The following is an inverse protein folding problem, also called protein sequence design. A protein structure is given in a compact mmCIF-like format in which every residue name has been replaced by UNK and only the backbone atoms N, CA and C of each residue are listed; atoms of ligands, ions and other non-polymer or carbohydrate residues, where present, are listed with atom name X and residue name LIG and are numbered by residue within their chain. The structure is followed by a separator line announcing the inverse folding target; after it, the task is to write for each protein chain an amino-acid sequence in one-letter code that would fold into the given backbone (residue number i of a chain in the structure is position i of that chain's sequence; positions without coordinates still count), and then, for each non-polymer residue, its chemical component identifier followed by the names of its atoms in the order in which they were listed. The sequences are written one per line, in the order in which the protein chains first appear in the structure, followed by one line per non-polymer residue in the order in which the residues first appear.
data_IF_195214378999
#
_entry.id   IF_195214378999
#
_cell.length_a   1.000
_cell.length_b   1.000
_cell.length_c   1.000
_cell.angle_alpha   90.00
_cell.angle_beta   90.00
_cell.angle_gamma   90.00
#
_symmetry.space_group_name_H-M   'P 1'
#
loop_
_entity.id
_entity.type
_entity.pdbx_description
1 polymer ?
#
# COMPACT_ATOMS: atom_id res chain seq x y z
N UNK A 1 -16.82 -10.39 -26.16
CA UNK A 1 -15.60 -11.74 -25.63
C UNK A 1 -15.74 -11.71 -27.58
N UNK A 2 -16.40 -11.73 -28.38
CA UNK A 2 -16.78 -12.24 -29.32
C UNK A 2 -15.57 -11.47 -30.51
N UNK A 3 -15.03 -10.27 -29.97
CA UNK A 3 -14.47 -9.17 -31.01
C UNK A 3 -13.05 -9.70 -30.29
N UNK A 4 -12.90 -10.26 -29.59
CA UNK A 4 -11.78 -10.68 -28.70
C UNK A 4 -11.23 -11.80 -29.37
N UNK A 5 -12.51 -12.80 -29.50
CA UNK A 5 -11.52 -14.10 -30.37
C UNK A 5 -11.45 -14.33 -31.83
N UNK A 6 -12.31 -12.99 -32.55
CA UNK A 6 -11.84 -13.06 -33.70
C UNK A 6 -10.74 -12.29 -33.73
N UNK A 7 -10.55 -11.03 -33.12
CA UNK A 7 -9.48 -10.08 -34.02
C UNK A 7 -7.99 -10.53 -32.97
N UNK A 8 -8.25 -11.47 -31.87
CA UNK A 8 -7.07 -11.88 -30.94
C UNK A 8 -6.91 -13.18 -30.97
N UNK A 9 -7.95 -13.87 -30.83
CA UNK A 9 -7.74 -15.47 -30.44
C UNK A 9 -7.05 -16.35 -31.67
N UNK A 10 -8.17 -16.19 -32.48
CA UNK A 10 -8.29 -16.78 -34.07
C UNK A 10 -7.03 -17.03 -34.51
N UNK A 11 -6.36 -15.41 -34.63
CA UNK A 11 -5.19 -15.24 -35.21
C UNK A 11 -4.42 -16.08 -34.72
N UNK A 12 -3.90 -16.34 -33.64
CA UNK A 12 -2.88 -16.92 -32.65
C UNK A 12 -3.67 -18.20 -32.20
N UNK A 13 -4.48 -18.85 -32.24
CA UNK A 13 -4.94 -19.67 -32.11
C UNK A 13 -3.30 -21.22 -32.64
N UNK A 14 -2.93 -20.85 -34.07
CA UNK A 14 -2.54 -22.00 -34.90
C UNK A 14 -0.98 -22.08 -33.52
N UNK A 15 -0.65 -20.80 -33.11
CA UNK A 15 0.92 -20.64 -31.99
C UNK A 15 0.23 -21.24 -31.17
N UNK A 16 -0.74 -21.38 -30.47
CA UNK A 16 -1.29 -21.75 -28.85
C UNK A 16 -1.79 -22.65 -28.64
N UNK A 17 -2.63 -23.29 -29.48
CA UNK A 17 -2.79 -24.91 -29.27
C UNK A 17 -1.60 -25.70 -28.98
N UNK A 18 -0.29 -25.77 -29.98
CA UNK A 18 0.56 -26.47 -29.73
C UNK A 18 1.23 -26.29 -27.89
N UNK A 19 1.17 -24.98 -27.77
CA UNK A 19 1.33 -24.73 -26.75
C UNK A 19 0.70 -25.09 -25.49
N UNK A 20 -0.52 -24.86 -25.72
CA UNK A 20 -1.46 -25.65 -24.90
C UNK A 20 -1.58 -27.07 -24.25
N UNK A 21 -1.26 -27.62 -25.88
CA UNK A 21 -1.26 -29.24 -25.34
C UNK A 21 0.28 -29.85 -24.72
N UNK A 22 0.76 -28.78 -25.09
CA UNK A 22 2.29 -29.09 -24.06
C UNK A 22 2.46 -28.80 -22.55
N UNK A 23 1.79 -28.35 -22.41
CA UNK A 23 1.63 -28.24 -20.77
C UNK A 23 1.44 -28.98 -20.42
N UNK A 24 2.94 -29.30 -19.04
CA UNK A 24 2.68 -30.13 -18.34
C UNK A 24 1.73 -30.34 -17.00
N UNK A 25 0.82 -32.05 -17.30
CA UNK A 25 0.22 -32.19 -16.05
C UNK A 25 0.03 -31.40 -14.81
N UNK A 26 1.23 -30.89 -14.08
CA UNK A 26 0.89 -30.15 -12.74
C UNK A 26 0.28 -28.63 -13.19
N UNK A 27 0.89 -28.39 -14.20
CA UNK A 27 0.00 -27.22 -14.70
C UNK A 27 -1.34 -27.52 -15.50
N UNK A 28 -1.75 -28.06 -15.91
CA UNK A 28 -3.23 -28.05 -16.16
C UNK A 28 -3.83 -28.40 -14.45
N UNK A 29 -3.44 -28.78 -13.58
CA UNK A 29 -3.82 -29.61 -12.56
C UNK A 29 -4.12 -28.05 -11.90
N UNK A 30 -3.04 -27.18 -11.76
CA UNK A 30 -2.83 -25.80 -11.06
C UNK A 30 -4.08 -25.09 -11.60
N UNK A 31 -4.09 -25.12 -12.79
CA UNK A 31 -5.34 -24.24 -13.63
C UNK A 31 -6.81 -24.39 -13.22
N UNK A 32 -6.69 -26.19 -13.29
CA UNK A 32 -7.89 -26.91 -12.70
C UNK A 32 -8.56 -26.15 -11.26
N UNK A 33 -7.56 -26.24 -10.59
CA UNK A 33 -7.58 -25.90 -9.32
C UNK A 33 -7.98 -24.16 -9.18
N UNK A 34 -7.82 -23.39 -10.17
CA UNK A 34 -7.38 -22.19 -10.03
C UNK A 34 -8.91 -21.43 -10.66
N UNK A 35 -9.58 -21.98 -11.90
CA UNK A 35 -10.58 -21.69 -12.36
C UNK A 35 -11.62 -22.97 -12.42
N UNK A 36 -11.40 -23.66 -12.19
CA UNK A 36 -12.29 -24.98 -12.56
C UNK A 36 -12.15 -26.12 -13.51
N UNK A 37 -12.37 -26.85 -13.63
CA UNK A 37 -12.23 -28.02 -14.84
C UNK A 37 -13.43 -27.73 -16.02
N UNK A 38 -14.28 -27.34 -16.09
CA UNK A 38 -15.19 -26.70 -16.72
C UNK A 38 -14.35 -25.20 -17.85
N UNK A 39 -14.32 -24.59 -16.79
CA UNK A 39 -13.40 -23.12 -17.52
C UNK A 39 -11.72 -23.27 -17.98
N UNK A 40 -11.45 -24.76 -17.38
CA UNK A 40 -10.41 -25.28 -18.21
C UNK A 40 -10.16 -25.78 -19.54
N UNK A 41 -11.42 -26.42 -19.70
CA UNK A 41 -11.74 -26.90 -21.11
C UNK A 41 -12.05 -25.96 -22.04
N UNK A 42 -12.85 -25.45 -21.58
CA UNK A 42 -13.12 -23.99 -22.81
C UNK A 42 -12.42 -23.27 -23.15
N UNK A 43 -11.62 -22.36 -22.01
CA UNK A 43 -10.31 -21.63 -22.18
C UNK A 43 -9.30 -21.95 -22.37
N UNK A 44 -8.27 -22.89 -22.09
CA UNK A 44 -7.13 -23.49 -22.43
C UNK A 44 -7.25 -24.61 -23.30
N UNK A 45 -8.44 -25.59 -23.36
CA UNK A 45 -7.91 -26.71 -24.41
C UNK A 45 -9.33 -26.35 -25.99
N UNK A 46 -10.11 -26.10 -25.64
CA UNK A 46 -10.51 -25.53 -27.17
C UNK A 46 -10.33 -23.84 -27.40
N UNK A 47 -9.24 -23.08 -26.41
CA UNK A 47 -9.21 -22.02 -26.85
C UNK A 47 -10.52 -20.80 -27.10
N UNK A 48 -11.43 -20.97 -26.61
CA UNK A 48 -12.82 -20.14 -26.55
C UNK A 48 -12.82 -19.40 -25.52
N UNK A 49 -12.78 -18.10 -25.92
CA UNK A 49 -13.08 -16.87 -24.95
C UNK A 49 -14.43 -16.28 -24.88
N UNK A 50 -15.41 -17.15 -25.80
CA UNK A 50 -16.75 -16.46 -25.95
C UNK A 50 -17.74 -17.26 -25.64
N UNK A 51 -17.34 -19.04 -25.53
CA UNK A 51 -18.27 -20.11 -25.42
C UNK A 51 -19.24 -19.33 -23.80
N UNK A 52 -18.47 -19.06 -22.98
CA UNK A 52 -18.13 -18.79 -21.55
C UNK A 52 -17.57 -17.73 -21.39
N UNK A 53 -18.54 -16.06 -21.19
CA UNK A 53 -18.22 -15.24 -20.78
C UNK A 53 -17.79 -14.78 -19.12
N UNK A 54 -18.62 -15.51 -18.41
CA UNK A 54 -17.72 -15.84 -16.90
C UNK A 54 -16.79 -16.33 -16.62
N UNK A 55 -16.53 -17.42 -17.07
CA UNK A 55 -15.17 -18.13 -17.00
C UNK A 55 -14.13 -17.20 -17.08
N UNK A 56 -14.23 -16.54 -18.39
CA UNK A 56 -13.33 -15.42 -19.13
C UNK A 56 -13.16 -14.20 -17.59
N UNK A 57 -14.50 -13.58 -17.07
CA UNK A 57 -14.34 -12.93 -16.74
C UNK A 57 -13.59 -13.94 -15.50
N UNK A 58 -13.84 -14.54 -14.87
CA UNK A 58 -12.81 -14.87 -13.85
C UNK A 58 -11.54 -15.65 -13.86
N UNK A 59 -11.41 -15.92 -15.04
CA UNK A 59 -10.10 -16.21 -15.76
C UNK A 59 -9.15 -14.97 -15.40
N UNK A 60 -9.66 -14.00 -15.93
CA UNK A 60 -8.82 -12.33 -15.96
C UNK A 60 -8.78 -12.31 -14.46
N UNK A 61 -9.48 -12.41 -13.82
CA UNK A 61 -9.68 -11.84 -12.39
C UNK A 61 -8.69 -12.85 -11.44
N UNK A 62 -8.38 -14.10 -11.69
CA UNK A 62 -7.36 -14.73 -11.03
C UNK A 62 -6.10 -14.45 -11.99
N UNK A 63 -5.78 -13.78 -13.19
CA UNK A 63 -4.42 -13.43 -13.74
C UNK A 63 -4.77 -11.99 -12.74
N UNK A 64 -4.97 -11.54 -13.28
CA UNK A 64 -4.68 -10.10 -12.28
C UNK A 64 -4.42 -10.05 -10.64
N UNK A 65 -5.36 -11.05 -9.99
CA UNK A 65 -4.95 -11.02 -8.66
C UNK A 65 -3.76 -11.72 -8.56
N UNK A 66 -3.43 -12.99 -9.33
CA UNK A 66 -1.67 -13.25 -9.37
C UNK A 66 -0.54 -12.66 -9.59
N UNK A 67 -1.11 -11.54 -10.42
CA UNK A 67 -0.32 -10.34 -11.11
C UNK A 67 -0.23 -9.12 -10.00
N UNK A 68 -1.05 -9.14 -9.34
CA UNK A 68 -1.22 -7.89 -8.35
C UNK A 68 -0.42 -8.93 -6.84
N UNK A 69 -0.28 -9.81 -6.90
CA UNK A 69 0.25 -10.60 -5.64
C UNK A 69 1.54 -11.08 -5.87
N UNK A 70 2.20 -11.19 -7.20
CA UNK A 70 3.58 -11.07 -7.81
C UNK A 70 4.69 -9.92 -7.15
N UNK A 71 3.85 -9.06 -8.37
CA UNK A 71 4.36 -7.68 -7.95
C UNK A 71 4.35 -6.43 -6.19
N UNK A 72 3.17 -7.50 -5.34
CA UNK A 72 3.28 -6.73 -4.28
C UNK A 72 4.65 -7.41 -3.55
N UNK A 73 4.95 -8.21 -3.75
CA UNK A 73 6.32 -9.19 -3.02
C UNK A 73 7.67 -8.07 -3.01
N UNK A 74 7.73 -7.55 -3.67
CA UNK A 74 8.30 -6.88 -4.19
C UNK A 74 8.54 -5.02 -3.78
N UNK A 75 7.47 -4.71 -3.57
CA UNK A 75 7.20 -2.94 -3.51
C UNK A 75 7.90 -2.37 -2.22
N UNK A 76 8.18 -3.19 -0.97
CA UNK A 76 8.78 -2.70 0.07
C UNK A 76 10.10 -3.35 -0.06
N UNK A 77 10.74 -3.71 -1.10
CA UNK A 77 12.08 -4.37 -1.06
C UNK A 77 13.63 -3.13 -0.85
N UNK A 78 13.23 -2.34 -1.93
CA UNK A 78 13.70 -1.02 -2.43
C UNK A 78 13.97 -0.57 -0.81
N UNK A 79 13.01 -0.11 -0.11
CA UNK A 79 13.29 0.66 1.25
C UNK A 79 13.72 -0.17 2.23
N UNK A 80 13.73 -1.78 2.13
CA UNK A 80 14.67 -2.20 3.29
C UNK A 80 15.96 -2.70 2.67
N UNK A 81 16.24 -2.60 1.15
CA UNK A 81 17.47 -2.83 1.15
C UNK A 81 18.17 -1.03 1.21
N UNK A 82 17.48 -0.21 1.27
CA UNK A 82 18.41 1.36 1.88
C UNK A 82 18.52 1.44 2.85
N UNK A 83 17.33 0.68 4.02
CA UNK A 83 17.64 1.05 5.60
C UNK A 83 18.99 0.14 5.90
N UNK A 84 19.25 -1.10 5.46
CA UNK A 84 20.21 -2.26 5.57
C UNK A 84 21.55 -1.74 5.39
N UNK A 85 21.45 -0.81 3.87
CA UNK A 85 22.66 -0.06 3.47
C UNK A 85 23.14 0.59 4.22
N UNK A 86 22.34 2.16 4.31
CA UNK A 86 22.64 3.13 5.45
C UNK A 86 22.99 2.82 6.89
N UNK A 87 22.38 1.57 7.22
CA UNK A 87 22.09 1.53 8.86
C UNK A 87 21.18 2.46 10.10
N UNK A 88 20.55 2.84 9.21
CA UNK A 88 19.71 4.42 9.39
C UNK A 88 18.28 4.50 9.26
N UNK A 89 17.44 4.73 10.45
CA UNK A 89 15.86 5.13 10.42
C UNK A 89 15.81 6.39 10.08
N UNK A 90 17.01 7.27 10.18
CA UNK A 90 16.24 8.86 9.73
C UNK A 90 15.80 9.27 8.18
N UNK A 91 14.19 9.81 8.89
CA UNK A 91 13.34 10.24 7.67
C UNK A 91 11.98 9.62 7.62
N UNK A 92 12.16 8.22 8.06
CA UNK A 92 11.35 6.43 8.18
C UNK A 92 10.32 7.04 9.33
N UNK A 93 8.91 6.76 9.24
CA UNK A 93 8.15 7.12 10.27
C UNK A 93 7.57 5.40 10.78
N UNK A 94 8.44 4.89 12.43
CA UNK A 94 7.36 3.81 12.23
C UNK A 94 6.17 3.38 12.88
N UNK A 95 5.85 5.24 13.62
CA UNK A 95 4.60 4.64 13.47
C UNK A 95 3.48 4.60 12.33
N UNK A 96 3.90 5.28 11.11
CA UNK A 96 3.29 5.19 9.87
C UNK A 96 3.41 3.57 9.18
N UNK A 97 4.45 3.09 9.66
CA UNK A 97 4.23 1.39 8.99
C UNK A 97 3.94 0.72 10.49
N UNK A 98 3.82 1.10 11.68
CA UNK A 98 2.79 0.19 12.64
C UNK A 98 1.47 0.32 12.13
N UNK A 99 0.83 1.25 11.96
CA UNK A 99 -0.42 1.75 11.60
C UNK A 99 -0.93 0.78 9.91
N UNK A 100 0.37 1.43 9.02
CA UNK A 100 0.03 -0.06 8.15
C UNK A 100 -0.13 -1.31 8.43
N UNK A 101 0.89 -1.57 9.18
CA UNK A 101 0.75 -3.10 9.62
C UNK A 101 -0.80 -3.29 9.97
N UNK A 102 -0.81 -3.28 11.28
CA UNK A 102 -2.13 -3.27 11.74
C UNK A 102 -3.24 -3.05 11.03
N UNK A 103 -3.70 -2.21 10.22
CA UNK A 103 -4.88 -1.79 8.69
C UNK A 103 -4.49 -3.36 8.38
N UNK A 104 -3.08 -3.06 7.69
CA UNK A 104 -3.25 -4.91 6.86
C UNK A 104 -3.19 -6.07 7.37
N UNK A 105 -3.06 -6.30 8.87
CA UNK A 105 -3.01 -7.35 9.52
C UNK A 105 -4.89 -7.89 9.98
N UNK A 106 -5.74 -6.11 9.78
CA UNK A 106 -7.37 -6.97 10.07
C UNK A 106 -7.72 -6.81 9.02
N UNK A 107 -7.33 -6.27 7.84
CA UNK A 107 -7.81 -6.99 6.12
C UNK A 107 -7.71 -8.36 6.37
N UNK A 108 -6.32 -8.81 6.52
CA UNK A 108 -5.74 -10.48 6.10
C UNK A 108 -6.53 -11.38 7.29
N UNK A 109 -6.92 -10.61 8.40
CA UNK A 109 -7.90 -11.50 9.11
C UNK A 109 -9.08 -11.72 8.84
N UNK A 110 -10.13 -10.80 8.60
CA UNK A 110 -10.71 -10.77 7.71
C UNK A 110 -11.05 -11.59 6.75
N UNK A 111 -10.18 -11.01 5.80
CA UNK A 111 -10.62 -12.40 4.46
C UNK A 111 -10.15 -13.77 4.57
N UNK A 112 -9.44 -14.00 5.63
CA UNK A 112 -9.00 -15.33 5.95
C UNK A 112 -10.71 -16.02 6.59
N UNK A 113 -10.69 -15.37 7.39
CA UNK A 113 -12.33 -15.40 8.83
C UNK A 113 -13.17 -15.74 7.65
N UNK A 114 -13.37 -15.11 6.56
CA UNK A 114 -14.64 -15.22 5.63
C UNK A 114 -14.08 -16.14 4.60
N UNK A 115 -13.14 -16.79 3.98
CA UNK A 115 -12.49 -17.92 3.52
C UNK A 115 -12.43 -17.73 1.75
N UNK A 116 -12.40 -15.89 1.80
CA UNK A 116 -12.06 -15.79 0.25
C UNK A 116 -10.49 -16.17 -0.52
N UNK A 117 -10.50 -16.54 -1.59
CA UNK A 117 -9.65 -16.74 -2.39
C UNK A 117 -8.52 -16.12 -2.27
N UNK A 118 -7.21 -16.56 -1.94
CA UNK A 118 -5.90 -16.04 -2.34
C UNK A 118 -5.79 -14.94 -2.97
N UNK A 119 -6.03 -15.22 -4.21
CA UNK A 119 -6.01 -13.96 -5.31
C UNK A 119 -6.31 -12.91 -4.71
N UNK A 120 -6.96 -12.71 -3.90
CA UNK A 120 -8.02 -11.41 -3.75
C UNK A 120 -6.66 -10.57 -2.16
N UNK A 121 -6.49 -11.19 -1.71
CA UNK A 121 -5.87 -11.00 -0.11
C UNK A 121 -4.34 -11.05 -0.16
N UNK A 122 -4.02 -11.86 -1.26
CA UNK A 122 -2.66 -11.97 -1.11
C UNK A 122 -1.24 -11.46 -0.61
N UNK A 123 -1.80 -9.92 -1.14
CA UNK A 123 -1.25 -8.96 -1.59
C UNK A 123 -1.21 -8.38 -0.06
N UNK A 124 -1.98 -8.28 0.68
CA UNK A 124 -2.09 -7.71 1.84
C UNK A 124 -1.14 -8.91 2.43
N UNK A 125 -1.04 -10.07 2.62
CA UNK A 125 -0.31 -10.69 3.18
C UNK A 125 1.34 -10.88 2.96
N UNK A 126 1.64 -10.16 1.82
CA UNK A 126 3.41 -10.19 1.23
C UNK A 126 3.49 -9.18 1.50
N UNK A 127 2.60 -8.52 1.68
CA UNK A 127 3.43 -6.13 2.49
C UNK A 127 2.98 -6.45 4.00
N UNK A 128 2.22 -6.80 4.39
CA UNK A 128 2.29 -7.03 6.04
C UNK A 128 3.27 -7.59 5.98
N UNK A 129 4.24 -8.88 6.19
CA UNK A 129 5.05 -9.32 5.94
C UNK A 129 6.32 -8.53 5.87
N UNK A 130 6.32 -7.75 5.17
CA UNK A 130 7.28 -6.71 4.48
C UNK A 130 7.73 -5.24 5.35
N UNK A 131 6.46 -5.22 6.09
CA UNK A 131 5.81 -3.80 6.85
C UNK A 131 6.27 -4.40 8.10
N UNK A 132 6.00 -5.60 8.69
CA UNK A 132 6.75 -6.20 9.54
C UNK A 132 8.11 -6.01 9.73
N UNK A 133 9.12 -6.50 8.65
CA UNK A 133 10.22 -6.38 8.57
C UNK A 133 10.75 -4.95 9.03
N UNK A 134 10.14 -4.19 8.05
CA UNK A 134 10.81 -2.36 7.60
C UNK A 134 10.51 -1.71 9.56
N UNK A 135 9.58 -2.68 10.17
CA UNK A 135 9.66 -1.60 11.32
C UNK A 135 10.20 -2.08 12.34
N UNK A 136 10.56 -3.49 12.25
CA UNK A 136 11.43 -4.55 12.84
C UNK A 136 12.97 -3.17 12.63
N UNK A 137 13.15 -3.17 11.09
CA UNK A 137 14.39 -2.52 11.26
C UNK A 137 14.80 -1.09 11.49
N UNK A 138 13.78 -0.46 11.39
CA UNK A 138 13.39 1.19 11.90
C UNK A 138 13.57 1.00 13.45
N UNK A 139 13.04 0.13 14.11
CA UNK A 139 13.57 0.19 15.79
C UNK A 139 14.61 -0.24 16.00
N UNK A 140 15.30 -0.89 15.22
CA UNK A 140 16.53 -1.50 15.88
C UNK A 140 17.34 -0.60 15.11
N UNK A 141 17.82 0.05 13.99
CA UNK A 141 18.39 1.18 13.42
C UNK A 141 18.08 2.78 14.58
N UNK A 142 17.05 2.59 14.74
CA UNK A 142 16.76 3.47 15.74
C UNK A 142 17.71 2.88 17.26
N UNK A 143 18.46 2.14 17.54
CA UNK A 143 19.08 2.04 18.81
C UNK A 143 17.92 1.41 19.85
N UNK A 144 16.83 0.75 19.93
CA UNK A 144 15.67 0.36 20.35
C UNK A 144 15.05 -1.28 20.05
N UNK A 145 16.18 -1.78 20.52
CA UNK A 145 15.60 -3.41 19.89
C UNK A 145 15.22 -3.91 20.88
N UNK A 146 14.80 -3.65 21.93
CA UNK A 146 13.81 -3.76 23.34
C UNK A 146 12.28 -3.55 22.45
N UNK A 147 12.28 -2.24 21.91
CA UNK A 147 10.98 -1.88 21.51
C UNK A 147 11.07 -2.64 20.10
N UNK A 148 11.77 -3.21 19.26
CA UNK A 148 11.52 -4.29 17.97
C UNK A 148 11.02 -5.69 18.19
N UNK A 149 11.40 -6.39 19.31
CA UNK A 149 10.48 -7.27 19.88
C UNK A 149 9.84 -7.13 20.77
N UNK A 150 9.21 -5.98 21.18
CA UNK A 150 7.86 -5.51 21.74
C UNK A 150 7.09 -5.50 20.28
N UNK A 151 7.28 -5.15 19.22
CA UNK A 151 6.67 -4.79 18.02
C UNK A 151 6.41 -6.22 17.54
N UNK A 152 7.16 -7.15 17.08
CA UNK A 152 7.26 -8.27 16.82
C UNK A 152 6.11 -9.19 17.46
N UNK A 153 6.00 -9.17 19.21
CA UNK A 153 5.60 -9.74 19.96
C UNK A 153 4.02 -9.28 19.90
N UNK A 154 3.72 -8.07 19.55
CA UNK A 154 2.50 -7.04 19.51
C UNK A 154 2.19 -7.59 17.77
N UNK A 155 2.40 -7.65 17.26
CA UNK A 155 2.25 -8.53 15.77
C UNK A 155 1.78 -9.72 16.18
N UNK A 156 3.02 -10.98 16.82
CA UNK A 156 2.05 -11.79 16.72
C UNK A 156 0.69 -12.31 17.76
N UNK A 157 0.51 -11.68 18.98
CA UNK A 157 -0.51 -11.16 19.38
C UNK A 157 -1.70 -10.75 18.71
N UNK A 158 -1.76 -9.71 17.67
CA UNK A 158 -2.14 -9.24 17.01
C UNK A 158 -3.14 -10.46 16.01
N UNK A 159 -2.04 -11.12 15.58
CA UNK A 159 -2.04 -11.88 14.64
C UNK A 159 -3.46 -13.14 15.48
N UNK A 160 -2.59 -13.42 16.73
CA UNK A 160 -3.74 -14.34 17.14
C UNK A 160 -4.87 -14.06 17.85
N UNK A 161 -5.51 -13.23 18.05
CA UNK A 161 -6.85 -12.53 18.44
C UNK A 161 -7.33 -12.07 17.18
N UNK A 162 -6.60 -11.34 16.37
CA UNK A 162 -7.36 -11.68 15.21
C UNK A 162 -8.07 -12.69 14.40
N UNK A 163 -7.16 -13.23 14.36
CA UNK A 163 -7.18 -14.24 13.18
C UNK A 163 -8.12 -15.82 14.05
N UNK A 164 -7.56 -16.28 15.22
CA UNK A 164 -7.72 -17.22 16.28
C UNK A 164 -8.86 -17.62 17.05
N UNK A 165 -8.69 -16.05 17.61
CA UNK A 165 -9.37 -16.28 19.02
C UNK A 165 -10.93 -15.15 18.30
N UNK A 166 -12.03 -16.09 18.06
CA UNK A 166 -13.46 -15.92 18.12
C UNK A 166 -14.22 -15.16 19.37
N UNK A 167 -13.75 -15.65 20.52
CA UNK A 167 -14.05 -14.91 21.37
C UNK A 167 -13.61 -13.21 21.86
N UNK A 168 -12.21 -13.35 21.70
CA UNK A 168 -11.81 -11.42 21.34
C UNK A 168 -12.14 -10.76 20.96
N UNK A 169 -12.19 -11.24 19.74
CA UNK A 169 -13.04 -10.58 18.15
C UNK A 169 -13.62 -11.04 17.71
N UNK A 170 -15.15 -10.76 18.03
CA UNK A 170 -16.53 -11.50 17.43
C UNK A 170 -16.61 -10.76 15.47
N UNK A 171 -17.64 -11.72 14.73
CA UNK A 171 -17.33 -11.41 13.23
C UNK A 171 -17.65 -9.77 13.11
N UNK A 172 -18.70 -9.28 14.15
CA UNK A 172 -19.37 -7.77 13.81
C UNK A 172 -18.08 -6.97 14.28
N UNK A 173 -17.31 -7.06 15.35
CA UNK A 173 -15.81 -6.19 15.90
C UNK A 173 -15.17 -6.51 14.66
N UNK A 174 -14.77 -7.85 14.11
CA UNK A 174 -13.43 -7.75 12.99
C UNK A 174 -14.49 -6.72 11.77
N UNK A 175 -15.72 -7.08 10.97
CA UNK A 175 -16.61 -6.23 10.43
C UNK A 175 -16.78 -4.62 10.63
N UNK A 176 -16.44 -4.57 11.98
CA UNK A 176 -16.01 -2.82 11.89
C UNK A 176 -14.66 -2.58 11.38
N UNK A 177 -13.56 -2.86 12.02
CA UNK A 177 -12.35 -3.18 12.03
C UNK A 177 -11.75 -2.75 10.95
N UNK A 178 -12.52 -4.03 9.89
CA UNK A 178 -12.27 -3.85 8.32
C UNK A 178 -12.86 -2.53 7.42
N UNK A 179 -13.88 -1.81 8.12
CA UNK A 179 -14.29 -1.13 7.80
C UNK A 179 -13.55 0.09 8.25
N UNK A 180 -13.02 0.06 9.59
CA UNK A 180 -12.19 1.21 9.47
C UNK A 180 -11.01 1.52 8.97
N UNK A 181 -10.45 -0.06 8.62
CA UNK A 181 -9.23 0.02 7.60
C UNK A 181 -9.22 0.56 6.79
N UNK A 182 -10.59 0.20 5.61
CA UNK A 182 -10.90 1.14 4.50
C UNK A 182 -11.42 2.47 4.74
N UNK A 183 -11.67 2.87 6.03
CA UNK A 183 -12.28 4.32 6.36
C UNK A 183 -10.98 5.44 6.09
N UNK A 184 -10.04 4.35 7.16
CA UNK A 184 -8.00 4.96 6.96
C UNK A 184 -7.80 5.24 5.78
N UNK A 185 -7.89 4.40 4.79
CA UNK A 185 -6.95 3.94 3.35
C UNK A 185 -7.97 5.30 2.54
N UNK A 186 -9.06 5.57 2.71
CA UNK A 186 -9.49 6.38 1.75
C UNK A 186 -9.83 8.18 2.82
N UNK A 187 -9.54 8.14 4.14
CA UNK A 187 -8.95 9.39 4.39
C UNK A 187 -7.62 9.63 4.41
N UNK A 188 -6.88 8.88 4.05
CA UNK A 188 -5.00 9.22 3.85
C UNK A 188 -5.17 10.22 2.39
N UNK A 189 -5.96 9.81 1.45
CA UNK A 189 -5.87 10.44 0.18
C UNK A 189 -6.61 12.04 0.46
N UNK A 190 -7.83 12.58 1.02
CA UNK A 190 -8.10 13.82 1.23
C UNK A 190 -7.21 14.37 1.86
N UNK A 191 -6.13 14.21 2.46
CA UNK A 191 -5.19 15.65 2.64
C UNK A 191 -4.71 15.60 1.35
N UNK A 192 -4.34 15.08 0.87
CA UNK A 192 -3.51 15.29 -0.32
C UNK A 192 -4.06 15.77 -1.45
N UNK A 193 -5.67 15.55 -1.68
CA UNK A 193 -6.75 16.08 -2.84
C UNK A 193 -6.87 17.58 -2.44
N UNK A 194 -7.03 18.36 -1.24
CA UNK A 194 -7.41 19.31 -0.67
C UNK A 194 -5.75 20.32 -1.16
N UNK A 195 -4.85 19.47 -1.00
CA UNK A 195 -3.83 20.57 -1.00
C UNK A 195 -3.60 20.81 -2.40
N UNK A 196 -3.41 19.75 -3.48
CA UNK A 196 -3.62 19.98 -4.81
C UNK A 196 -4.43 21.05 -5.39
N UNK A 197 -5.86 21.32 -4.73
CA UNK A 197 -6.65 22.05 -5.10
C UNK A 197 -6.17 23.43 -4.42
N UNK A 198 -6.21 23.63 -3.26
CA UNK A 198 -5.70 24.99 -2.48
C UNK A 198 -4.33 25.48 -3.17
N UNK A 199 -3.23 24.80 -3.59
CA UNK A 199 -2.06 25.11 -3.95
C UNK A 199 -2.26 25.40 -6.01
N UNK A 200 -3.38 24.72 -6.43
CA UNK A 200 -3.40 24.79 -7.75
C UNK A 200 -2.75 24.06 -8.57
N UNK A 201 -1.84 23.24 -8.12
CA UNK A 201 -0.86 22.40 -8.80
C UNK A 201 -0.84 21.02 -7.97
N UNK A 202 -0.17 19.77 -8.96
CA UNK A 202 0.15 18.71 -8.41
C UNK A 202 1.66 18.65 -7.62
N UNK A 203 2.20 19.64 -7.99
CA UNK A 203 4.01 20.03 -7.40
C UNK A 203 4.91 18.36 -7.63
N UNK A 204 5.43 17.44 -6.82
CA UNK A 204 5.90 16.39 -7.16
C UNK A 204 5.20 15.07 -7.01
N UNK A 205 3.93 15.15 -7.04
CA UNK A 205 3.15 14.16 -7.20
C UNK A 205 3.33 13.46 -8.44
N UNK A 206 3.68 12.12 -8.68
CA UNK A 206 3.94 11.57 -9.98
C UNK A 206 2.61 10.98 -10.51
N UNK A 207 2.94 11.45 -11.68
CA UNK A 207 1.51 11.20 -12.92
C UNK A 207 1.33 9.58 -12.96
N UNK A 208 2.41 8.88 -12.91
CA UNK A 208 2.60 7.25 -12.87
C UNK A 208 2.37 6.99 -12.07
N UNK A 209 2.33 7.25 -10.76
CA UNK A 209 1.67 6.83 -9.47
C UNK A 209 0.27 6.92 -9.45
N UNK A 210 0.10 8.14 -9.39
CA UNK A 210 -1.37 8.40 -9.54
C UNK A 210 -2.41 7.46 -10.40
N UNK A 211 -2.04 7.51 -11.72
CA UNK A 211 -2.69 6.44 -12.81
C UNK A 211 -2.53 4.81 -12.19
N UNK A 212 -1.27 4.35 -11.74
CA UNK A 212 -1.43 3.13 -11.22
C UNK A 212 -2.17 3.04 -10.19
N UNK A 213 -2.47 3.79 -8.81
CA UNK A 213 -3.29 3.76 -8.32
C UNK A 213 -4.74 3.39 -8.42
N UNK A 214 -4.85 4.40 -9.76
CA UNK A 214 -6.32 4.55 -10.50
C UNK A 214 -6.68 2.70 -11.01
N UNK A 215 -5.62 2.29 -11.53
CA UNK A 215 -5.93 1.09 -12.27
C UNK A 215 -5.63 -0.02 -11.46
N UNK A 216 -4.70 -0.30 -10.48
CA UNK A 216 -4.90 -0.90 -9.22
C UNK A 216 -6.70 -1.21 -8.73
N UNK A 217 -7.03 0.48 -8.33
CA UNK A 217 -8.26 0.35 -7.41
C UNK A 217 -8.98 -0.08 -8.13
N UNK A 218 -9.23 -0.04 -9.68
CA UNK A 218 -10.06 -0.49 -10.39
C UNK A 218 -10.19 -2.28 -10.48
N UNK A 219 -8.85 -2.44 -11.02
CA UNK A 219 -8.32 -3.92 -10.77
C UNK A 219 -9.12 -4.82 -9.52
N UNK A 220 -8.71 -4.17 -8.57
CA UNK A 220 -9.28 -4.61 -7.16
C UNK A 220 -11.16 -4.53 -6.56
N UNK A 221 -12.00 -3.91 -7.85
CA UNK A 221 -13.24 -3.78 -7.76
C UNK A 221 -13.58 -4.52 -8.15
N UNK A 222 -12.93 -5.22 -9.93
CA UNK A 222 -13.41 -6.11 -11.03
C UNK A 222 -13.03 -7.26 -10.16
N UNK A 223 -11.63 -7.97 -9.70
CA UNK A 223 -11.40 -8.84 -8.84
C UNK A 223 -12.59 -9.37 -7.73
N UNK A 224 -12.84 -8.03 -6.83
CA UNK A 224 -13.86 -8.37 -6.02
C UNK A 224 -15.17 -8.71 -6.28
N UNK A 225 -15.55 -8.25 -7.66
CA UNK A 225 -16.76 -8.80 -8.08
C UNK A 225 -16.80 -10.07 -9.15
N UNK A 226 -16.14 -10.23 -9.17
CA UNK A 226 -15.96 -11.60 -9.83
C UNK A 226 -15.56 -12.91 -8.57
N UNK A 227 -14.68 -13.13 -7.92
CA UNK A 227 -14.12 -13.77 -6.80
C UNK A 227 -14.74 -13.80 -5.13
N UNK A 228 -15.48 -12.62 -4.80
CA UNK A 228 -15.70 -12.64 -3.47
C UNK A 228 -17.45 -11.67 -3.54
N UNK A 229 -18.19 -12.30 -2.92
CA UNK A 229 -19.55 -11.45 -2.60
C UNK A 229 -19.38 -10.91 -1.23
N UNK A 230 -18.63 -9.76 -0.85
CA UNK A 230 -18.51 -9.02 0.04
C UNK A 230 -18.66 -7.28 -0.30
N UNK A 231 -20.15 -7.10 0.46
CA UNK A 231 -20.32 -5.68 -0.11
C UNK A 231 -19.36 -4.61 0.55
N UNK A 232 -19.04 -4.94 2.01
CA UNK A 232 -18.03 -4.05 2.84
C UNK A 232 -16.78 -3.66 2.14
N UNK A 233 -16.09 -4.76 1.52
CA UNK A 233 -14.53 -4.82 1.02
C UNK A 233 -14.82 -4.22 -0.40
N UNK A 234 -15.56 -4.32 -1.38
CA UNK A 234 -16.24 -4.11 -2.15
C UNK A 234 -16.68 -2.33 -2.36
N UNK A 235 -17.38 -1.87 -1.53
CA UNK A 235 -17.61 -0.33 -1.05
C UNK A 235 -16.33 0.26 -0.32
N UNK A 236 -15.32 -0.47 0.13
CA UNK A 236 -14.42 0.44 0.53
C UNK A 236 -13.09 0.29 -0.75
N UNK A 237 -12.62 -0.90 -1.87
CA UNK A 237 -12.87 -0.32 -3.15
C UNK A 237 -13.10 0.94 -3.52
N UNK A 238 -14.63 0.59 -4.15
CA UNK A 238 -15.35 1.87 -4.67
C UNK A 238 -15.09 3.12 -4.38
N UNK A 239 -15.27 3.14 -2.54
CA UNK A 239 -14.20 4.76 -2.29
C UNK A 239 -13.06 4.81 -2.64
N UNK A 240 -12.53 4.09 -2.24
CA UNK A 240 -10.52 4.25 -2.93
C UNK A 240 -10.48 4.74 -4.06
N UNK A 241 -11.14 3.99 -5.14
CA UNK A 241 -11.43 4.57 -6.74
C UNK A 241 -11.59 5.72 -6.48
N UNK A 242 -12.62 5.77 -6.31
CA UNK A 242 -13.21 7.49 -6.44
C UNK A 242 -12.45 8.40 -6.17
N UNK A 243 -12.18 8.26 -4.97
CA UNK A 243 -10.31 9.19 -4.68
C UNK A 243 -9.51 9.42 -5.24
N UNK A 244 -9.23 8.10 -6.06
CA UNK A 244 -8.14 7.75 -7.02
C UNK A 244 -8.48 8.52 -8.45
N UNK A 245 -9.57 8.85 -8.28
CA UNK A 245 -10.37 8.74 -9.66
C UNK A 245 -10.14 10.61 -9.88
N UNK A 246 -10.67 11.24 -8.68
CA UNK A 246 -10.55 12.87 -8.08
C UNK A 246 -9.26 13.03 -8.34
N UNK A 247 -7.70 12.57 -7.66
CA UNK A 247 -6.57 12.43 -7.95
C UNK A 247 -6.09 12.68 -9.60
N UNK A 248 -6.43 11.72 -10.05
CA UNK A 248 -6.17 11.42 -11.52
C UNK A 248 -6.93 13.10 -12.61
N UNK A 249 -8.22 13.21 -12.09
CA UNK A 249 -8.63 14.22 -12.50
C UNK A 249 -7.59 15.68 -12.20
N UNK A 250 -7.37 15.95 -11.00
CA UNK A 250 -6.55 16.86 -10.80
C UNK A 250 -5.36 17.17 -11.43
N UNK A 251 -4.57 15.90 -11.68
CA UNK A 251 -3.64 15.72 -12.09
C UNK A 251 -3.75 16.35 -13.42
N UNK A 252 -4.25 15.78 -14.57
CA UNK A 252 -5.17 16.20 -15.99
C UNK A 252 -4.93 17.77 -15.86
N UNK A 253 -6.32 17.96 -15.19
CA UNK A 253 -6.87 19.29 -14.68
C UNK A 253 -5.25 20.40 -14.40
N UNK A 254 -4.39 20.04 -13.47
CA UNK A 254 -3.21 20.75 -13.16
C UNK A 254 -1.78 20.73 -14.31
N UNK A 255 -1.69 19.79 -15.26
CA UNK A 255 -1.06 19.18 -15.87
C UNK A 255 -0.03 20.34 -16.50
N UNK A 256 -0.49 21.33 -17.06
CA UNK A 256 0.33 22.74 -17.84
C UNK A 256 -0.06 23.55 -16.42
N UNK A 257 -0.44 23.72 -15.02
CA UNK A 257 -0.19 24.59 -14.35
C UNK A 257 0.81 25.09 -13.93
N UNK A 258 1.67 26.38 -14.18
CA UNK A 258 2.92 26.54 -13.86
C UNK A 258 2.85 26.49 -12.17
N UNK A 259 3.78 25.52 -11.60
CA UNK A 259 3.67 25.56 -10.23
C UNK A 259 4.20 26.69 -9.30
N UNK A 260 3.27 27.28 -8.83
CA UNK A 260 3.81 28.23 -7.76
C UNK A 260 4.81 27.81 -6.90
N UNK A 261 5.85 28.36 -7.35
CA UNK A 261 7.53 28.48 -6.91
C UNK A 261 7.28 28.08 -5.16
N UNK A 262 6.94 26.71 -4.71
CA UNK A 262 6.97 26.88 -3.43
C UNK A 262 8.44 27.22 -2.94
N UNK A 263 8.51 28.61 -2.14
CA UNK A 263 9.96 29.42 -1.84
C UNK A 263 9.88 28.06 -0.69
N UNK A 264 11.13 26.91 -1.06
CA UNK A 264 11.58 25.88 -1.18
C UNK A 264 10.86 25.84 0.23
N UNK A 265 9.93 25.10 0.51
CA UNK A 265 9.51 24.42 2.14
C UNK A 265 11.03 23.71 2.22
N UNK A 266 12.03 24.08 2.99
CA UNK A 266 13.24 23.60 3.35
C UNK A 266 12.72 22.13 3.95
N UNK A 267 13.51 21.33 3.22
CA UNK A 267 13.61 20.24 3.63
C UNK A 267 13.41 19.94 4.99
N UNK A 268 12.46 19.28 5.75
CA UNK A 268 12.33 19.35 6.83
C UNK A 268 13.35 18.98 7.53
N UNK A 269 13.92 20.53 8.13
CA UNK A 269 15.10 20.36 9.39
C UNK A 269 14.95 19.10 9.86
N UNK A 270 15.89 18.23 9.73
CA UNK A 270 16.21 17.01 11.45
C UNK A 270 15.85 18.33 12.31
N UNK A 271 14.74 17.63 13.11
CA UNK A 271 14.49 18.38 14.70
C UNK A 271 15.73 18.71 15.16
N UNK A 272 16.42 20.38 14.57
CA UNK A 272 17.44 20.86 15.36
C UNK A 272 16.72 21.54 16.96
N UNK A 273 17.33 21.08 17.74
CA UNK A 273 17.14 21.32 19.10
C UNK A 273 16.20 22.46 19.91
N UNK A 274 14.72 21.93 20.00
CA UNK A 274 14.10 22.90 21.49
C UNK A 274 14.90 22.83 22.42
N UNK A 275 15.49 23.98 22.83
CA UNK A 275 16.21 23.91 23.76
C UNK A 275 14.98 24.17 24.75
N UNK A 276 15.54 23.57 25.85
CA UNK A 276 13.94 23.67 27.17
C UNK A 276 13.68 24.94 27.23
N UNK A 277 12.29 25.01 27.83
CA UNK A 277 11.85 26.40 28.72
C UNK A 277 12.63 25.66 30.11
N UNK A 278 13.59 26.85 30.54
CA UNK A 278 14.74 26.50 31.86
C UNK A 278 13.63 26.51 32.87
N UNK A 279 13.07 25.31 33.81
CA UNK A 279 12.59 25.33 34.64
C UNK A 279 13.35 25.98 36.16
N UNK A 280 12.73 27.19 36.49
CA UNK A 280 13.11 27.88 37.47
C UNK A 280 14.09 26.83 38.97
N UNK A 281 15.15 27.12 39.24
CA UNK A 281 15.27 26.49 40.52
C UNK A 281 16.76 27.80 41.15
N UNK A 282 16.23 28.49 42.58
CA UNK A 282 16.88 29.16 42.69
C UNK A 282 18.15 29.40 42.97
N UNK A 283 19.00 30.44 43.33
CA UNK A 283 19.74 31.25 44.12
C UNK A 283 20.69 32.09 43.07
N UNK A 284 21.10 33.23 43.98
CA UNK A 284 22.07 34.16 44.17
C UNK A 284 21.66 35.19 43.32
N UNK A 285 21.42 36.74 43.99
CA UNK A 285 22.39 37.85 44.02
C UNK A 285 23.13 38.34 42.48
N UNK A 286 22.15 39.67 42.45
CA UNK A 286 22.30 40.81 41.24
C UNK A 286 24.29 41.27 42.30
N UNK A 287 24.54 42.83 41.35
CA UNK A 287 24.63 43.26 40.10
C UNK A 287 25.26 43.68 39.46
N UNK A 288 25.39 44.01 38.46
CA UNK A 288 25.77 45.26 37.44
C UNK A 288 27.17 45.89 37.69
N UNK A 289 28.13 46.66 36.88
CA UNK A 289 27.30 47.76 35.94
C UNK A 289 28.59 47.75 34.59
N UNK A 290 28.15 48.69 34.08
CA UNK A 290 28.23 48.91 32.65
C UNK A 290 29.54 49.96 31.80
N UNK A 291 30.17 49.73 31.02
CA UNK A 291 30.98 50.37 30.31
C UNK A 291 31.27 50.22 28.63
N UNK A 292 30.94 51.12 28.39
CA UNK A 292 31.50 50.99 26.77
C UNK A 292 32.48 51.54 26.48
N UNK A 293 33.39 51.75 25.91
CA UNK A 293 33.87 52.11 24.51
C UNK A 293 35.29 51.62 24.06
N UNK A 294 35.27 51.70 22.92
CA UNK A 294 36.65 51.29 22.05
C UNK A 294 37.80 51.75 21.70
N UNK A 295 38.83 51.47 21.81
CA UNK A 295 40.47 52.33 21.11
C UNK A 295 41.07 51.89 20.04
N UNK A 296 41.71 52.35 19.21
CA UNK A 296 41.87 51.89 17.80
C UNK A 296 43.60 51.84 17.57
N UNK A 297 44.13 51.06 16.90
CA UNK A 297 45.96 51.13 15.98
C UNK A 297 46.75 50.53 16.79
N UNK A 298 47.28 49.28 16.12
CA UNK A 298 48.41 50.08 15.32
C UNK A 298 48.92 48.60 15.04
N UNK A 299 49.62 48.80 13.70
CA UNK A 299 50.43 47.69 12.73
C UNK A 299 51.92 47.06 13.57
N UNK A 300 51.88 45.87 13.94
CA UNK A 300 53.88 45.09 14.07
C UNK A 300 53.57 44.27 13.35
#
# INVERSE_FOLDING_TARGET
MDAIQKTIIDPLQPLLRPVASALPEPVHDAIISLIGSSCHNSLVVDLDVSKDPACTSLAISKALGIAIVGASGIVKVPQILKLISSRSSAGVSFVSYALETASLLITLSYSVRNQFPFSTFGETALIAVQDVVVGVLVLTFAGRSAAAAAFIAVVAASVYALLFDRTLVDAQTMSMLQAGAGALGVASKAPQIYTIWREGGTGQLSAFAVFNYLAGSLSRIFTTLQEVDDKLILYGFIAGFTLNLILAGQMLYYWNSPAKSQKKEKPVAAPTPVKAPVTATSSGVSPKPSGKTPTTRRRG
#
